data_IF_699526157119
#
_entry.id   IF_699526157119
#
_cell.length_a   1.000
_cell.length_b   1.000
_cell.length_c   1.000
_cell.angle_alpha   90.00
_cell.angle_beta   90.00
_cell.angle_gamma   90.00
#
_symmetry.space_group_name_H-M   'P 1'
#
loop_
_entity.id
_entity.type
_entity.pdbx_description
1 polymer ?
#
# COMPACT_ATOMS: atom_id res chain seq x y z
N UNK A 1 -11.20 24.60 -5.76
CA UNK A 1 -10.30 23.98 -7.20
C UNK A 1 -9.63 23.19 -6.70
N UNK A 2 -10.46 22.04 -7.73
CA UNK A 2 -9.20 20.77 -7.34
C UNK A 2 -8.26 21.17 -8.14
N UNK A 3 -7.36 20.61 -6.71
CA UNK A 3 -5.97 20.06 -7.19
C UNK A 3 -5.60 19.21 -7.88
N UNK A 4 -5.63 19.41 -9.07
CA UNK A 4 -5.23 18.09 -9.59
C UNK A 4 -3.94 18.39 -10.36
N UNK A 5 -2.80 17.49 -9.77
CA UNK A 5 -1.48 17.96 -10.03
C UNK A 5 -0.97 17.49 -11.08
N UNK A 6 -0.91 18.21 -11.95
CA UNK A 6 -0.43 18.33 -13.55
C UNK A 6 0.07 16.95 -14.17
N UNK A 7 0.72 16.27 -13.50
CA UNK A 7 1.59 15.15 -13.42
C UNK A 7 0.46 13.81 -13.65
N UNK A 8 -0.82 14.05 -13.00
CA UNK A 8 -1.43 12.82 -13.15
C UNK A 8 -1.90 12.66 -14.64
N UNK A 9 -1.73 13.47 -15.61
CA UNK A 9 -2.40 13.13 -17.10
C UNK A 9 -1.45 12.45 -17.51
N UNK A 10 -0.03 12.82 -17.46
CA UNK A 10 0.93 12.34 -18.28
C UNK A 10 1.86 11.32 -18.02
N UNK A 11 1.80 10.95 -16.92
CA UNK A 11 2.98 10.40 -16.10
C UNK A 11 2.27 8.64 -15.76
N UNK A 12 0.43 8.65 -15.58
CA UNK A 12 -0.14 7.26 -15.06
C UNK A 12 0.63 6.92 -13.14
N UNK A 13 0.48 8.18 -12.38
CA UNK A 13 1.04 8.60 -11.04
C UNK A 13 -0.09 8.56 -10.33
N UNK A 14 -0.69 7.84 -9.39
CA UNK A 14 -1.52 8.07 -8.16
C UNK A 14 -0.72 8.74 -7.23
N UNK A 15 -1.51 9.91 -6.47
CA UNK A 15 -1.63 11.03 -5.46
C UNK A 15 -2.28 10.31 -4.21
N UNK A 16 -1.46 10.67 -3.36
CA UNK A 16 -1.75 11.21 -1.56
C UNK A 16 -1.99 12.59 -1.70
N UNK A 17 -3.40 13.25 -0.91
CA UNK A 17 -3.33 14.42 -0.94
C UNK A 17 -3.10 14.56 0.72
N UNK A 18 -2.77 15.48 0.91
CA UNK A 18 -2.61 16.31 2.40
C UNK A 18 -4.01 16.94 2.76
N UNK A 19 -4.43 16.25 3.56
CA UNK A 19 -6.11 17.01 3.95
C UNK A 19 -6.40 18.29 4.64
N UNK A 20 -5.57 18.67 5.60
CA UNK A 20 -5.11 19.89 5.74
C UNK A 20 -4.94 21.19 4.70
N UNK A 21 -4.24 20.99 4.03
CA UNK A 21 -3.90 21.81 3.07
C UNK A 21 -4.32 22.13 1.26
N UNK A 22 -4.87 20.42 1.18
CA UNK A 22 -5.41 20.06 -0.27
C UNK A 22 -4.35 19.87 -1.30
N UNK A 23 -3.21 20.03 -0.37
CA UNK A 23 -1.47 19.83 -1.62
C UNK A 23 -1.51 18.46 -1.82
N UNK A 24 -0.63 17.86 -2.70
CA UNK A 24 -0.45 16.75 -3.16
C UNK A 24 0.53 16.49 -1.68
N UNK A 25 0.46 15.38 -1.17
CA UNK A 25 1.79 14.77 -0.06
C UNK A 25 2.87 14.13 -0.81
N UNK A 26 2.24 13.20 -1.76
CA UNK A 26 3.10 12.37 -2.34
C UNK A 26 2.40 11.80 -3.41
N UNK A 27 3.37 10.91 -4.39
CA UNK A 27 3.26 10.52 -5.79
C UNK A 27 3.71 9.72 -5.67
N UNK A 28 3.05 8.35 -6.43
CA UNK A 28 3.43 7.17 -6.84
C UNK A 28 3.22 6.39 -8.43
N UNK A 29 4.77 6.35 -8.94
CA UNK A 29 4.17 5.26 -10.26
C UNK A 29 3.21 4.17 -9.98
N UNK A 30 2.15 4.28 -10.61
CA UNK A 30 1.61 2.54 -10.85
C UNK A 30 1.83 1.81 -11.59
N UNK A 31 2.99 2.69 -12.70
CA UNK A 31 3.32 1.06 -13.54
C UNK A 31 4.09 0.42 -12.83
N UNK A 32 4.86 0.58 -11.45
CA UNK A 32 5.66 -0.30 -10.90
C UNK A 32 5.01 -1.81 -11.37
N UNK A 33 5.93 -2.60 -11.29
CA UNK A 33 5.51 -3.81 -11.31
C UNK A 33 4.82 -4.52 -10.21
N UNK A 34 5.42 -4.17 -9.21
CA UNK A 34 4.76 -4.48 -7.77
C UNK A 34 2.99 -3.61 -7.56
N UNK A 35 2.09 -4.03 -8.19
CA UNK A 35 0.65 -3.86 -7.95
C UNK A 35 0.20 -3.57 -6.41
N UNK A 36 0.41 -2.62 -5.41
CA UNK A 36 -0.42 -2.29 -4.65
C UNK A 36 -1.54 -3.43 -4.20
N UNK A 37 -2.37 -3.93 -4.76
CA UNK A 37 -3.23 -4.37 -5.04
C UNK A 37 -2.59 -6.12 -4.63
N UNK A 38 -2.28 -6.70 -3.51
CA UNK A 38 -2.09 -7.97 -3.41
C UNK A 38 -3.30 -8.91 -3.22
N UNK A 39 -3.68 -9.88 -4.00
CA UNK A 39 -4.79 -10.59 -4.15
C UNK A 39 -5.25 -11.26 -2.81
N UNK A 40 -6.73 -10.88 -2.93
CA UNK A 40 -6.99 -12.01 -1.69
C UNK A 40 -6.45 -13.35 -1.13
N UNK A 41 -6.07 -13.85 -2.13
CA UNK A 41 -5.87 -15.50 -1.68
C UNK A 41 -3.88 -15.27 -1.15
N UNK A 42 -2.93 -14.23 -2.09
CA UNK A 42 -1.79 -13.82 -1.58
C UNK A 42 -1.90 -13.16 -0.31
N UNK A 43 -2.62 -12.64 0.21
CA UNK A 43 -3.20 -12.10 1.73
C UNK A 43 -2.95 -12.62 2.67
N UNK A 44 -3.85 -13.60 2.17
CA UNK A 44 -4.48 -14.89 3.04
C UNK A 44 -3.17 -15.71 3.55
N UNK A 45 -2.34 -16.04 2.49
CA UNK A 45 -1.34 -16.95 2.76
C UNK A 45 -0.26 -16.16 3.72
N UNK A 46 -0.22 -14.83 3.38
CA UNK A 46 0.72 -13.44 4.36
C UNK A 46 0.30 -13.79 5.72
N UNK A 47 -0.92 -14.21 5.93
CA UNK A 47 -1.81 -13.95 7.06
C UNK A 47 -1.16 -15.32 7.88
N UNK A 48 -1.62 -16.47 7.18
CA UNK A 48 -1.30 -17.21 7.65
C UNK A 48 -0.52 -17.83 8.00
N UNK A 49 1.30 -17.48 7.54
CA UNK A 49 2.49 -17.66 7.77
C UNK A 49 2.57 -16.93 8.91
N UNK A 50 2.33 -15.49 9.14
CA UNK A 50 2.44 -14.56 10.35
C UNK A 50 1.91 -15.11 11.28
N UNK A 51 0.51 -15.88 11.38
CA UNK A 51 -0.30 -16.79 12.83
C UNK A 51 0.49 -17.25 12.96
N UNK A 52 1.90 -18.64 11.89
CA UNK A 52 2.04 -19.95 12.64
C UNK A 52 3.72 -18.90 13.54
N UNK A 53 4.04 -18.10 12.46
CA UNK A 53 5.25 -17.53 13.37
C UNK A 53 4.95 -17.43 14.74
N UNK A 54 4.06 -16.36 14.96
CA UNK A 54 3.17 -15.76 16.15
C UNK A 54 3.00 -17.02 17.58
N UNK A 55 2.34 -18.22 16.82
CA UNK A 55 2.16 -18.88 17.72
C UNK A 55 3.43 -19.97 18.06
N UNK A 56 4.68 -20.19 16.75
CA UNK A 56 6.06 -20.97 17.62
C UNK A 56 6.54 -20.09 17.92
N UNK A 57 6.68 -18.73 18.18
CA UNK A 57 7.29 -17.61 18.69
C UNK A 57 6.38 -17.40 20.49
N UNK A 58 5.18 -17.45 20.47
CA UNK A 58 4.70 -18.04 21.81
C UNK A 58 5.00 -19.30 22.72
N UNK A 59 4.73 -20.82 21.92
CA UNK A 59 5.27 -21.90 22.11
C UNK A 59 6.67 -21.88 22.75
N UNK A 60 7.28 -21.16 22.52
CA UNK A 60 9.25 -21.16 22.65
C UNK A 60 8.83 -20.41 23.81
N UNK A 61 8.02 -19.56 24.29
CA UNK A 61 8.27 -18.49 25.64
C UNK A 61 7.53 -19.51 26.48
N UNK A 62 6.91 -20.54 26.75
CA UNK A 62 6.52 -21.27 27.72
C UNK A 62 7.77 -22.33 28.26
#
# INVERSE_FOLDING_TARGET
>A
MEFRCKRYKEKKLRYFIETTTGRCASCIFVSTKYSLFVSKEEWEKVREEREERELAVARLKV
#
